data_IF_125507682297
#
_entry.id   IF_125507682297
#
_cell.length_a   1.000
_cell.length_b   1.000
_cell.length_c   1.000
_cell.angle_alpha   90.00
_cell.angle_beta   90.00
_cell.angle_gamma   90.00
#
_symmetry.space_group_name_H-M   'P 1'
#
loop_
_entity.id
_entity.type
_entity.pdbx_description
1 polymer ?
#
# COMPACT_ATOMS: atom_id res chain seq x y z
N UNK A 1 -3.48 11.42 15.93
CA UNK A 1 -3.08 11.50 14.51
C UNK A 1 -4.31 10.95 13.61
N UNK A 2 -5.71 10.22 14.09
CA UNK A 2 -6.15 10.05 13.85
C UNK A 2 -7.15 11.13 13.45
N UNK A 3 -7.41 12.09 13.84
CA UNK A 3 -8.08 13.09 13.83
C UNK A 3 -7.52 13.93 12.04
N UNK A 4 -6.71 14.15 11.96
CA UNK A 4 -6.09 14.39 11.20
C UNK A 4 -6.00 13.97 9.56
N UNK A 5 -6.06 12.73 9.61
CA UNK A 5 -6.32 11.79 8.69
C UNK A 5 -7.94 11.74 8.30
N UNK A 6 -9.15 11.71 9.45
CA UNK A 6 -10.19 11.96 9.40
C UNK A 6 -10.75 13.25 8.67
N UNK A 7 -9.93 14.55 8.92
CA UNK A 7 -9.99 15.73 8.40
C UNK A 7 -10.15 15.65 6.97
N UNK A 8 -9.10 14.65 6.35
CA UNK A 8 -8.23 14.72 4.44
C UNK A 8 -10.02 13.93 4.31
N UNK A 9 -10.31 12.68 5.00
CA UNK A 9 -11.12 11.70 4.65
C UNK A 9 -12.31 12.69 4.20
N UNK A 10 -12.90 13.62 5.38
CA UNK A 10 -13.75 14.02 5.14
C UNK A 10 -13.97 15.02 4.21
N UNK A 11 -12.52 15.94 3.96
CA UNK A 11 -12.64 17.00 2.80
C UNK A 11 -12.40 16.29 1.59
N UNK A 12 -12.09 15.23 1.55
CA UNK A 12 -12.25 14.42 0.07
C UNK A 12 -13.53 13.49 -0.36
N UNK A 13 -14.45 13.63 1.28
CA UNK A 13 -15.89 12.92 0.76
C UNK A 13 -16.90 14.54 0.54
N UNK A 14 -16.40 15.37 0.86
CA UNK A 14 -17.61 16.72 0.59
C UNK A 14 -17.25 17.24 -0.79
N UNK A 15 -15.46 17.57 -0.60
CA UNK A 15 -15.13 18.64 -1.81
C UNK A 15 -15.52 17.84 -3.26
N UNK A 16 -15.96 18.03 -4.28
CA UNK A 16 -15.69 17.60 -5.50
C UNK A 16 -14.53 17.11 -6.79
N UNK A 17 -13.57 18.31 -6.47
CA UNK A 17 -12.03 18.18 -6.84
C UNK A 17 -11.51 19.09 -5.51
N UNK A 18 -11.35 17.98 -4.71
CA UNK A 18 -10.15 18.34 -3.30
C UNK A 18 -8.51 18.06 -3.64
N UNK A 19 -8.03 19.24 -3.32
CA UNK A 19 -6.70 19.32 -3.23
C UNK A 19 -6.13 19.68 -1.84
N UNK A 20 -4.65 18.44 -2.26
CA UNK A 20 -4.06 18.06 -0.58
C UNK A 20 -2.79 18.71 -1.16
N UNK A 21 -2.26 19.60 -0.85
CA UNK A 21 -0.72 20.60 -0.92
C UNK A 21 0.19 19.73 0.41
N UNK A 22 0.26 19.66 1.11
CA UNK A 22 0.83 19.28 2.66
C UNK A 22 0.29 18.32 3.16
N UNK A 23 0.80 17.35 3.20
CA UNK A 23 0.56 15.90 3.50
C UNK A 23 2.02 15.12 4.08
N UNK A 24 3.06 15.61 3.77
CA UNK A 24 4.25 14.86 4.22
C UNK A 24 4.69 14.83 5.72
N UNK A 25 4.58 15.72 6.52
CA UNK A 25 4.55 16.25 7.78
C UNK A 25 3.69 14.95 8.40
N UNK A 26 2.72 14.63 7.71
CA UNK A 26 2.11 13.61 7.98
C UNK A 26 2.72 12.48 8.84
N UNK A 27 3.76 12.12 8.38
CA UNK A 27 4.86 10.95 8.16
C UNK A 27 5.97 10.97 9.06
N UNK A 28 5.04 10.96 10.38
CA UNK A 28 6.06 11.87 11.51
C UNK A 28 6.21 10.86 12.26
N UNK A 29 6.99 11.00 13.58
CA UNK A 29 7.45 9.53 14.64
C UNK A 29 6.42 9.28 14.80
N UNK A 30 4.98 9.91 15.68
CA UNK A 30 3.97 8.99 15.96
C UNK A 30 3.68 8.11 14.66
N UNK A 31 3.43 8.75 13.35
CA UNK A 31 2.39 7.87 12.58
C UNK A 31 3.64 7.16 12.22
N UNK A 32 4.62 6.70 11.87
CA UNK A 32 5.53 5.64 12.10
C UNK A 32 5.70 4.87 13.35
N UNK A 33 5.44 4.86 14.21
CA UNK A 33 5.53 4.21 15.89
C UNK A 33 4.21 3.51 15.48
N UNK A 34 2.77 4.30 15.34
CA UNK A 34 1.95 3.31 15.02
C UNK A 34 1.47 2.05 14.18
N UNK A 35 2.00 2.23 12.99
CA UNK A 35 2.58 1.60 11.82
C UNK A 35 3.13 0.34 11.95
N UNK A 36 4.50 0.95 13.11
CA UNK A 36 5.15 -0.58 13.40
C UNK A 36 4.83 -1.20 14.56
N UNK A 37 3.16 -0.33 15.32
CA UNK A 37 2.38 -1.50 16.00
C UNK A 37 1.57 -2.49 15.34
N UNK A 38 1.15 -1.94 14.17
CA UNK A 38 0.18 -2.51 13.31
C UNK A 38 0.55 -3.34 12.69
N UNK A 39 1.65 -3.52 12.19
CA UNK A 39 2.54 -4.53 11.16
C UNK A 39 2.61 -5.97 11.99
N UNK A 40 1.78 -7.09 11.05
CA UNK A 40 1.96 -8.25 11.70
C UNK A 40 3.88 -8.87 11.80
N UNK A 41 3.81 -8.90 12.76
CA UNK A 41 5.21 -9.66 12.71
C UNK A 41 5.63 -11.07 12.14
N UNK A 42 4.64 -12.10 11.96
CA UNK A 42 4.44 -12.47 11.15
C UNK A 42 4.74 -13.08 9.90
N UNK A 43 4.82 -12.13 9.18
CA UNK A 43 5.24 -11.70 7.93
C UNK A 43 6.46 -11.67 7.29
N UNK A 44 6.91 -12.71 6.20
CA UNK A 44 8.00 -12.56 6.04
C UNK A 44 9.02 -10.78 5.71
N UNK A 45 10.47 -11.46 6.20
CA UNK A 45 11.12 -10.74 6.55
C UNK A 45 11.82 -10.32 4.86
N UNK A 46 12.19 -8.82 4.87
CA UNK A 46 12.62 -8.39 4.04
C UNK A 46 14.10 -8.75 3.00
N UNK A 47 14.92 -8.55 2.40
CA UNK A 47 16.50 -8.38 1.73
C UNK A 47 17.10 -7.95 3.29
N UNK A 48 16.83 -7.09 4.22
CA UNK A 48 17.74 -7.23 5.51
C UNK A 48 17.32 -7.80 6.43
N UNK A 49 16.29 -9.15 6.34
CA UNK A 49 16.41 -10.45 7.32
C UNK A 49 15.92 -9.67 8.99
N UNK A 50 15.39 -8.24 8.94
CA UNK A 50 15.05 -7.33 10.15
C UNK A 50 13.77 -7.86 10.76
N UNK A 51 13.28 -8.48 11.49
CA UNK A 51 11.90 -8.93 12.05
C UNK A 51 11.56 -7.69 12.99
N UNK A 52 10.46 -7.54 12.94
CA UNK A 52 9.73 -7.06 14.17
C UNK A 52 9.93 -6.97 15.27
N UNK A 53 10.82 -7.65 15.83
CA UNK A 53 11.20 -8.03 17.26
C UNK A 53 12.19 -7.64 17.31
N UNK A 54 13.37 -7.84 16.41
CA UNK A 54 14.35 -6.99 15.94
C UNK A 54 14.50 -5.77 16.46
N UNK A 55 14.00 -4.96 15.26
CA UNK A 55 13.31 -4.12 15.19
C UNK A 55 13.11 -2.97 16.21
N UNK A 56 12.38 -3.61 17.03
CA UNK A 56 11.57 -3.53 18.13
C UNK A 56 12.53 -3.13 19.54
N UNK A 57 13.41 -3.81 19.55
CA UNK A 57 14.85 -3.73 20.30
C UNK A 57 15.03 -2.22 20.57
N UNK A 58 15.24 -1.41 19.81
CA UNK A 58 15.80 -0.50 19.82
C UNK A 58 14.82 0.54 19.00
N UNK A 59 13.53 0.24 19.24
CA UNK A 59 12.19 1.51 18.09
C UNK A 59 12.55 2.73 18.38
N UNK A 60 12.58 3.47 19.56
CA UNK A 60 12.54 4.85 19.46
C UNK A 60 13.57 5.07 19.05
N UNK A 61 14.95 4.64 18.43
CA UNK A 61 16.26 4.99 18.44
C UNK A 61 16.00 4.91 16.54
N UNK A 62 15.27 3.87 16.04
CA UNK A 62 15.24 3.30 14.57
C UNK A 62 14.11 4.57 13.79
N UNK A 63 12.54 4.20 14.94
CA UNK A 63 11.67 5.73 14.23
C UNK A 63 12.13 6.92 13.86
N UNK A 64 13.07 7.02 15.16
CA UNK A 64 13.43 8.70 15.04
C UNK A 64 14.52 8.64 13.93
N UNK A 65 15.30 7.88 14.00
CA UNK A 65 16.69 7.68 12.58
C UNK A 65 15.69 7.87 11.28
N UNK A 66 14.77 6.79 10.88
CA UNK A 66 13.55 6.58 9.84
C UNK A 66 13.53 8.47 10.03
N UNK A 67 12.30 8.43 10.66
CA UNK A 67 11.94 9.93 10.48
C UNK A 67 12.95 11.31 9.74
N UNK A 68 13.74 11.03 10.55
CA UNK A 68 14.93 12.63 10.17
C UNK A 68 15.07 12.34 9.09
N UNK A 69 16.05 10.69 8.33
CA UNK A 69 15.98 10.55 6.93
C UNK A 69 14.83 11.10 6.07
N UNK A 70 13.55 10.60 6.34
CA UNK A 70 12.66 10.78 5.65
C UNK A 70 12.04 12.16 5.37
N UNK A 71 12.28 13.00 6.49
CA UNK A 71 12.64 14.69 7.04
C UNK A 71 13.41 15.29 5.66
N UNK A 72 14.53 14.62 5.94
CA UNK A 72 15.83 14.85 4.89
C UNK A 72 15.54 14.53 3.87
N UNK A 73 14.81 13.41 3.37
CA UNK A 73 14.23 13.08 2.01
C UNK A 73 15.66 12.15 1.41
N UNK A 74 16.81 11.91 2.34
CA UNK A 74 17.96 10.87 2.32
C UNK A 74 17.14 9.34 2.41
N UNK A 75 16.11 9.19 3.02
CA UNK A 75 15.39 7.61 2.64
C UNK A 75 15.28 7.21 1.38
N UNK A 76 16.15 6.04 0.90
CA UNK A 76 16.47 5.37 0.21
C UNK A 76 15.70 3.86 0.11
N UNK A 77 14.59 3.61 -0.32
CA UNK A 77 13.81 2.21 -0.17
C UNK A 77 14.74 1.09 -0.51
N UNK A 78 14.87 0.45 -0.14
CA UNK A 78 15.99 -0.80 -0.13
C UNK A 78 15.12 -1.46 -1.32
N UNK A 79 15.88 -2.68 -2.02
CA UNK A 79 15.26 -3.67 -2.52
C UNK A 79 14.52 -4.40 -2.48
N UNK A 80 13.34 -4.84 -3.23
CA UNK A 80 12.46 -5.81 -3.00
C UNK A 80 12.87 -6.99 -3.03
N UNK A 81 12.74 -7.82 -1.96
CA UNK A 81 13.24 -9.46 -2.57
C UNK A 81 12.24 -10.23 -2.85
N UNK A 82 12.15 -10.98 -4.16
CA UNK A 82 11.00 -11.79 -4.78
C UNK A 82 11.65 -13.26 -4.86
N UNK A 83 10.37 -13.72 -4.08
CA UNK A 83 9.75 -14.60 -3.82
C UNK A 83 9.10 -15.84 -4.23
N UNK A 84 8.90 -16.48 -4.59
CA UNK A 84 7.94 -17.37 -5.44
C UNK A 84 7.14 -18.47 -4.93
N UNK A 85 5.63 -18.33 -4.88
CA UNK A 85 4.53 -18.89 -4.64
C UNK A 85 3.92 -19.87 -4.93
N UNK A 86 4.24 -21.50 -5.28
CA UNK A 86 2.66 -21.75 -6.30
C UNK A 86 1.91 -21.97 -6.02
N UNK A 87 0.70 -21.77 -7.15
CA UNK A 87 -0.38 -21.54 -7.49
C UNK A 87 -1.16 -22.80 -7.64
N UNK A 88 -2.49 -23.15 -6.96
CA UNK A 88 -3.24 -24.40 -7.06
C UNK A 88 -3.06 -24.93 -8.38
N UNK A 89 -2.90 -24.08 -10.08
CA UNK A 89 -2.18 -24.52 -10.92
C UNK A 89 -0.94 -25.23 -11.09
N UNK A 90 -0.17 -25.02 -10.26
CA UNK A 90 1.56 -25.44 -10.46
C UNK A 90 2.45 -24.54 -11.09
N UNK A 91 1.56 -23.38 -11.27
CA UNK A 91 2.91 -22.00 -12.01
C UNK A 91 2.98 -21.55 -10.73
N UNK A 92 4.01 -20.63 -10.87
CA UNK A 92 4.41 -20.21 -9.96
C UNK A 92 3.57 -18.59 -9.57
N UNK A 93 3.72 -17.88 -8.48
CA UNK A 93 3.08 -16.49 -8.31
C UNK A 93 4.28 -15.75 -7.77
N UNK A 94 4.98 -14.87 -8.45
CA UNK A 94 6.12 -14.07 -8.10
C UNK A 94 5.43 -12.92 -6.59
N UNK A 95 5.69 -12.51 -5.57
CA UNK A 95 6.34 -11.85 -4.46
C UNK A 95 7.17 -11.36 -4.66
N UNK A 96 6.67 -9.68 -4.10
CA UNK A 96 8.05 -8.99 -3.67
C UNK A 96 7.95 -8.87 -2.10
N UNK A 97 8.91 -8.50 -1.41
CA UNK A 97 9.11 -8.52 0.12
C UNK A 97 9.78 -7.77 0.17
N UNK A 98 9.43 -6.23 1.07
CA UNK A 98 10.11 -5.02 1.08
C UNK A 98 10.61 -5.53 2.64
N UNK A 99 11.57 -4.86 2.95
CA UNK A 99 12.83 -4.45 4.02
C UNK A 99 11.49 -4.00 5.05
N UNK A 100 12.05 -4.19 6.99
CA UNK A 100 11.06 -3.48 7.79
C UNK A 100 10.71 -2.62 7.64
N UNK A 101 11.81 -1.69 7.34
CA UNK A 101 11.50 -0.04 7.60
C UNK A 101 10.77 0.61 6.25
N UNK A 102 11.13 -0.37 5.25
CA UNK A 102 10.17 0.39 3.91
C UNK A 102 8.31 -0.21 4.37
N UNK A 103 8.03 -1.07 4.81
CA UNK A 103 6.68 -1.65 5.15
C UNK A 103 6.56 -0.62 6.06
N UNK A 104 6.95 -0.08 6.98
CA UNK A 104 6.45 0.81 8.04
C UNK A 104 6.17 2.37 7.30
N UNK A 105 6.84 2.49 6.13
CA UNK A 105 6.95 3.75 5.35
C UNK A 105 5.50 3.74 4.40
N UNK A 106 5.83 2.58 4.14
CA UNK A 106 4.59 1.96 2.98
C UNK A 106 2.85 2.14 3.51
N UNK A 107 3.17 1.59 4.76
CA UNK A 107 1.87 1.51 5.76
C UNK A 107 1.68 3.02 5.86
N UNK A 108 2.41 3.96 6.49
CA UNK A 108 2.23 5.26 6.61
C UNK A 108 1.87 6.39 5.43
N UNK A 109 2.29 5.93 4.02
CA UNK A 109 1.42 6.31 3.03
C UNK A 109 0.28 5.85 3.06
N UNK A 110 0.04 4.22 2.64
CA UNK A 110 -1.05 3.85 2.49
C UNK A 110 -2.48 4.54 3.32
N UNK A 111 -2.45 4.67 4.75
CA UNK A 111 -3.44 5.45 5.71
C UNK A 111 -3.37 6.67 5.23
N UNK A 112 -2.28 7.73 4.44
CA UNK A 112 -2.36 8.74 4.20
C UNK A 112 -3.26 9.12 2.63
N UNK A 113 -2.96 8.11 2.16
CA UNK A 113 -3.85 7.66 0.42
C UNK A 113 -5.35 7.03 0.89
N UNK A 114 -5.59 6.13 1.46
CA UNK A 114 -6.32 5.41 1.87
C UNK A 114 -7.52 6.60 2.28
N UNK A 115 -6.99 7.73 3.52
CA UNK A 115 -7.72 9.01 3.26
C UNK A 115 -8.31 10.06 2.49
N UNK A 116 -8.07 9.46 1.25
CA UNK A 116 -7.93 10.34 0.23
C UNK A 116 -8.92 9.89 -0.67
N UNK A 117 -8.64 8.79 -0.66
CA UNK A 117 -9.52 7.43 -2.18
C UNK A 117 -10.43 6.95 -1.57
N UNK A 118 -10.44 6.02 -0.46
CA UNK A 118 -11.43 5.58 0.56
C UNK A 118 -12.56 6.50 0.34
N UNK A 119 -13.02 7.68 0.58
CA UNK A 119 -14.23 8.43 0.09
C UNK A 119 -15.14 8.35 -1.22
N UNK A 120 -13.91 7.80 -2.02
CA UNK A 120 -14.32 8.17 -2.96
C UNK A 120 -14.78 7.01 -4.27
N UNK A 121 -14.26 6.05 -3.01
CA UNK A 121 -14.84 4.28 -4.07
C UNK A 121 -15.58 4.30 -4.20
N UNK A 122 -15.99 3.72 -5.38
CA UNK A 122 -17.72 3.23 -5.89
C UNK A 122 -17.98 1.77 -4.67
N UNK A 123 -19.51 2.12 -4.48
CA UNK A 123 -19.76 1.18 -3.18
C UNK A 123 -19.91 -0.50 -3.70
N UNK A 124 -19.63 -0.79 -5.67
CA UNK A 124 -19.02 -1.90 -5.25
C UNK A 124 -18.02 -2.68 -5.47
N UNK A 125 -17.08 -1.31 -5.71
CA UNK A 125 -15.29 -1.57 -5.27
C UNK A 125 -15.44 -2.86 -3.94
N UNK A 126 -14.64 -3.90 -3.78
CA UNK A 126 -14.24 -4.63 -2.62
C UNK A 126 -12.92 -5.13 -2.35
N UNK A 127 -12.10 -5.00 -3.26
CA UNK A 127 -10.71 -5.34 -3.41
C UNK A 127 -9.91 -4.06 -2.21
N UNK A 128 -8.98 -5.01 -1.37
CA UNK A 128 -8.37 -4.19 -0.72
C UNK A 128 -8.66 -2.79 -0.39
N UNK A 129 -9.73 -2.89 0.26
CA UNK A 129 -10.44 -1.92 1.02
C UNK A 129 -10.65 -1.95 2.88
N UNK A 130 -10.60 -1.41 3.50
CA UNK A 130 -11.38 -1.44 4.46
C UNK A 130 -12.35 -2.17 5.20
N UNK A 131 -12.75 -2.70 5.61
CA UNK A 131 -14.28 -4.09 6.06
C UNK A 131 -14.87 -4.11 4.90
N UNK A 132 -14.18 -4.20 3.42
CA UNK A 132 -14.93 -4.82 2.16
C UNK A 132 -13.96 -6.07 1.70
N UNK A 133 -14.86 -7.40 1.87
CA UNK A 133 -14.33 -8.52 1.34
C UNK A 133 -14.93 -9.26 0.32
N UNK A 134 -14.01 -10.28 0.13
CA UNK A 134 -15.01 -11.54 -1.15
C UNK A 134 -16.12 -11.94 -0.73
N UNK A 135 -16.46 -12.32 0.59
CA UNK A 135 -17.69 -12.56 1.34
C UNK A 135 -18.58 -11.60 1.02
N UNK A 136 -18.48 -10.04 1.14
CA UNK A 136 -19.06 -8.77 0.73
C UNK A 136 -19.61 -8.87 -0.48
N UNK A 137 -18.96 -8.96 -1.22
CA UNK A 137 -18.74 -8.80 -2.54
C UNK A 137 -19.77 -10.09 -3.11
N UNK A 138 -19.64 -11.31 -3.05
CA UNK A 138 -20.69 -12.18 -3.28
C UNK A 138 -21.74 -12.53 -2.52
N UNK A 139 -21.98 -12.13 -1.38
CA UNK A 139 -23.32 -11.36 -0.29
C UNK A 139 -23.87 -10.74 -1.55
N UNK A 140 -23.46 -9.58 -1.86
CA UNK A 140 -24.28 -8.31 -3.28
C UNK A 140 -24.49 -8.97 -4.08
N UNK A 141 -23.29 -9.56 -4.81
CA UNK A 141 -23.72 -10.43 -6.07
C UNK A 141 -25.07 -11.20 -6.10
N UNK A 142 -25.20 -12.29 -5.20
CA UNK A 142 -26.28 -12.76 -4.91
C UNK A 142 -27.57 -12.77 -4.48
N UNK A 143 -27.60 -10.96 -4.02
CA UNK A 143 -28.80 -10.19 -3.81
C UNK A 143 -28.92 -9.85 -5.25
N UNK A 144 -28.54 -9.28 -5.55
CA UNK A 144 -28.36 -8.82 -7.17
C UNK A 144 -28.84 -9.96 -8.25
N UNK A 145 -28.58 -11.13 -8.15
CA UNK A 145 -28.89 -12.19 -8.99
C UNK A 145 -30.66 -12.94 -8.90
N UNK A 146 -30.76 -12.58 -6.97
CA UNK A 146 -31.80 -13.68 -7.04
C UNK A 146 -33.44 -12.42 -6.54
N UNK A 147 -32.86 -10.91 -6.65
CA UNK A 147 -33.62 -9.69 -6.42
C UNK A 147 -33.86 -8.63 -7.66
N UNK A 148 -32.94 -9.16 -8.69
CA UNK A 148 -33.15 -8.05 -9.50
C UNK A 148 -33.42 -8.94 -11.48
N UNK A 149 -34.10 -8.37 -12.01
CA UNK A 149 -34.28 -8.77 -13.24
C UNK A 149 -32.58 -8.82 -13.95
N UNK A 150 -32.35 -9.75 -14.16
CA UNK A 150 -30.99 -9.58 -15.39
C UNK A 150 -31.09 -10.95 -15.84
N UNK A 151 -30.67 -10.32 -17.10
CA UNK A 151 -30.45 -11.15 -18.57
C UNK A 151 -29.26 -11.57 -19.19
N UNK A 152 -28.35 -10.95 -18.48
CA UNK A 152 -26.72 -11.26 -18.80
C UNK A 152 -26.02 -10.87 -17.66
N UNK A 153 -24.77 -11.99 -17.45
CA UNK A 153 -23.76 -11.34 -16.91
C UNK A 153 -22.10 -11.94 -17.78
N UNK A 154 -21.59 -10.59 -17.61
CA UNK A 154 -20.21 -10.24 -18.33
C UNK A 154 -19.29 -10.56 -16.95
N UNK A 155 -18.42 -11.40 -16.92
CA UNK A 155 -16.84 -11.46 -16.29
C UNK A 155 -15.86 -10.91 -17.14
N UNK A 156 -14.93 -10.21 -16.87
CA UNK A 156 -14.18 -9.47 -16.89
C UNK A 156 -12.49 -9.35 -16.50
N UNK A 157 -11.54 -10.17 -16.78
CA UNK A 157 -10.23 -9.44 -15.99
C UNK A 157 -9.33 -9.51 -17.17
N UNK A 158 -8.01 -8.62 -16.64
CA UNK A 158 -7.41 -7.94 -17.14
C UNK A 158 -6.02 -8.71 -16.99
N UNK A 159 -5.28 -9.68 -17.91
CA UNK A 159 -4.63 -10.28 -17.84
C UNK A 159 -2.70 -9.57 -17.19
N UNK A 160 -2.15 -10.16 -16.36
CA UNK A 160 -1.18 -9.28 -15.99
C UNK A 160 -1.37 -7.93 -15.14
N UNK A 161 -2.39 -7.17 -15.02
CA UNK A 161 -2.90 -6.18 -15.03
C UNK A 161 -1.41 -5.08 -14.30
N UNK A 162 -0.68 -5.73 -13.14
CA UNK A 162 0.23 -5.20 -12.49
C UNK A 162 1.26 -5.00 -13.18
N UNK A 163 1.73 -6.13 -13.92
CA UNK A 163 2.94 -5.97 -14.59
C UNK A 163 2.92 -5.18 -15.87
N UNK A 164 1.19 -4.85 -16.51
CA UNK A 164 1.52 -3.97 -17.37
C UNK A 164 1.09 -2.27 -17.24
N UNK A 165 1.32 -2.35 -15.92
CA UNK A 165 1.31 -0.81 -15.21
C UNK A 165 1.85 -0.29 -15.56
N UNK A 166 1.81 1.43 -16.20
CA UNK A 166 2.57 2.18 -16.18
C UNK A 166 2.59 3.06 -15.10
N UNK A 167 3.91 3.33 -14.55
CA UNK A 167 4.14 4.32 -12.99
C UNK A 167 4.10 5.51 -13.87
N UNK A 168 4.30 5.95 -14.92
CA UNK A 168 3.50 7.42 -15.47
C UNK A 168 1.93 7.76 -14.89
N UNK A 169 1.47 6.99 -15.21
CA UNK A 169 -0.38 6.74 -15.57
C UNK A 169 -0.63 6.97 -13.63
N UNK A 170 -0.27 6.39 -12.81
CA UNK A 170 -0.16 6.16 -11.61
C UNK A 170 0.07 7.73 -11.05
N UNK A 171 1.02 8.02 -11.13
CA UNK A 171 1.74 9.88 -11.20
C UNK A 171 0.41 10.57 -11.64
N UNK A 172 0.13 10.33 -12.75
CA UNK A 172 -1.12 11.50 -13.16
C UNK A 172 -2.33 11.39 -12.52
N UNK A 173 -3.12 10.09 -11.96
CA UNK A 173 -3.75 9.66 -11.23
C UNK A 173 -3.82 10.30 -9.57
N UNK A 174 -2.37 9.93 -9.07
CA UNK A 174 -2.20 10.32 -8.00
C UNK A 174 -2.32 12.26 -7.94
N UNK A 175 -1.82 12.71 -8.73
CA UNK A 175 -1.44 14.41 -9.08
C UNK A 175 -3.33 14.84 -9.41
N UNK A 176 -4.22 14.46 -9.69
CA UNK A 176 -5.70 14.41 -9.74
C UNK A 176 -6.14 15.66 -8.26
N UNK A 177 -5.89 14.27 -7.26
CA UNK A 177 -5.79 15.22 -5.73
C UNK A 177 -4.66 15.28 -4.97
N UNK A 178 -3.64 14.91 -5.30
CA UNK A 178 -2.39 14.76 -4.02
C UNK A 178 -1.35 16.08 -4.71
N UNK A 179 -1.65 17.72 -4.60
CA UNK A 179 -0.42 18.57 -5.04
C UNK A 179 0.79 18.67 -3.95
N UNK A 180 1.25 17.82 -2.93
CA UNK A 180 1.99 17.82 -1.93
C UNK A 180 3.20 16.88 -3.16
N UNK A 181 4.45 17.76 -3.13
CA UNK A 181 5.28 17.29 -4.36
C UNK A 181 6.27 16.40 -3.71
N UNK A 182 6.66 16.24 -2.12
CA UNK A 182 7.23 15.08 -1.37
C UNK A 182 6.52 14.06 -1.43
N UNK A 183 4.96 13.44 -1.00
CA UNK A 183 4.41 12.67 -1.21
C UNK A 183 4.82 11.89 -2.72
N UNK A 184 4.32 12.66 -3.48
CA UNK A 184 4.36 12.37 -4.88
C UNK A 184 6.32 11.94 -5.27
N UNK A 185 6.93 12.53 -4.91
CA UNK A 185 8.65 12.11 -4.70
C UNK A 185 8.69 10.88 -3.89
N UNK A 186 7.99 10.91 -2.98
CA UNK A 186 8.70 9.29 -1.88
C UNK A 186 7.74 8.21 -2.98
N UNK A 187 6.85 8.37 -3.33
CA UNK A 187 5.23 6.88 -4.07
C UNK A 187 6.20 7.03 -5.38
N UNK A 188 6.96 8.00 -6.26
CA UNK A 188 7.86 7.70 -7.17
C UNK A 188 8.93 6.62 -6.97
N UNK A 189 9.91 7.17 -5.91
CA UNK A 189 10.23 6.07 -5.16
C UNK A 189 10.25 4.39 -4.90
N UNK A 190 9.17 4.41 -4.20
CA UNK A 190 8.53 3.22 -4.03
C UNK A 190 8.39 2.33 -5.58
N UNK A 191 8.24 3.37 -6.83
CA UNK A 191 7.41 2.67 -7.98
C UNK A 191 9.35 1.84 -8.47
N UNK A 192 9.86 2.52 -8.30
CA UNK A 192 11.17 2.80 -9.19
C UNK A 192 12.28 1.62 -8.26
N UNK A 193 11.70 1.51 -6.98
CA UNK A 193 12.85 0.33 -6.14
C UNK A 193 13.00 -0.58 -6.87
N UNK A 194 13.75 -1.35 -6.68
CA UNK A 194 14.89 -2.65 -7.82
C UNK A 194 14.25 -3.74 -6.92
N UNK A 195 13.76 -4.75 -7.74
CA UNK A 195 13.34 -5.80 -6.79
C UNK A 195 14.43 -6.54 -7.33
N UNK A 196 15.33 -7.38 -6.54
CA UNK A 196 16.41 -8.62 -6.86
C UNK A 196 15.70 -9.76 -6.59
N UNK A 197 16.12 -10.65 -6.98
CA UNK A 197 15.97 -12.60 -7.11
C UNK A 197 16.59 -13.09 -6.24
N UNK A 198 15.80 -13.79 -5.22
CA UNK A 198 16.76 -14.76 -4.70
C UNK A 198 17.09 -16.05 -5.42
N UNK A 199 18.98 -15.90 -5.63
CA UNK A 199 19.14 -16.89 -6.06
C UNK A 199 19.85 -18.10 -4.85
N UNK A 200 18.84 -18.85 -4.71
CA UNK A 200 19.01 -20.41 -3.89
C UNK A 200 20.23 -20.84 -4.95
N UNK A 201 21.57 -20.53 -3.90
CA UNK A 201 22.54 -21.44 -4.76
C UNK A 201 22.21 -22.75 -4.33
N UNK A 202 21.70 -23.51 -5.34
CA UNK A 202 21.89 -24.83 -5.02
C UNK A 202 22.86 -25.88 -5.28
N UNK A 203 24.13 -25.46 -4.09
CA UNK A 203 25.64 -25.95 -4.18
C UNK A 203 25.26 -27.14 -2.75
N UNK A 204 24.85 -28.37 -3.53
CA UNK A 204 24.65 -29.35 -1.84
C UNK A 204 24.08 -30.23 -2.66
#
# INVERSE_FOLDING_TARGET
METKLERIADKSAHEPKPEFTSLYHLINKELLMQCHRELDGSKAVGIDEVTKKEYGENLEQNIKGLAERLKRKSHKPQPSLRVYIPKSNGKLRPLGTASYEDKIVQLALKKILEAIYEPRFLNCMYGFRPDRGCHGAVKELYKRLNFTKICCIVDADIKGFFDHMKHDWIMKFLNLYIKDPNILWLVNKYLKAVVVKHFCNTYG
#
